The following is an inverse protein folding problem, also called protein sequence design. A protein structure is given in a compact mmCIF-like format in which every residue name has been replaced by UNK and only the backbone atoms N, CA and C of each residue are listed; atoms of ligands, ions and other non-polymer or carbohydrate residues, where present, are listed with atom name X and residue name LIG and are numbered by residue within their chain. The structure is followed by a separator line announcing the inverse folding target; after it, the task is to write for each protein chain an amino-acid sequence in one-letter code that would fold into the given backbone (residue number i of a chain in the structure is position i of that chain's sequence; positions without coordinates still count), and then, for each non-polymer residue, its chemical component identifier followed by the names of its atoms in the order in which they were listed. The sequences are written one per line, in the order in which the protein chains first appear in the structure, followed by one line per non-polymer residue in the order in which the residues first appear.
data_IF_132828570780
#
_entry.id   IF_132828570780
#
_cell.length_a   1.000
_cell.length_b   1.000
_cell.length_c   1.000
_cell.angle_alpha   90.00
_cell.angle_beta   90.00
_cell.angle_gamma   90.00
#
_symmetry.space_group_name_H-M   'P 1'
#
loop_
_entity.id
_entity.type
_entity.pdbx_description
1 polymer ?
#
# COMPACT_ATOMS: atom_id res chain seq x y z
N UNK A 1 9.90 -1.28 -27.08
CA UNK A 1 9.69 0.31 -26.25
C UNK A 1 9.35 0.06 -24.90
N UNK A 2 10.70 0.09 -24.04
CA UNK A 2 10.54 0.46 -22.55
C UNK A 2 9.43 2.01 -22.27
N UNK A 3 8.23 1.47 -21.84
CA UNK A 3 7.68 3.12 -21.30
C UNK A 3 8.16 3.55 -20.52
N UNK A 4 8.31 4.77 -20.43
CA UNK A 4 8.70 5.79 -19.13
C UNK A 4 7.86 5.53 -18.23
N UNK A 5 8.55 5.61 -16.97
CA UNK A 5 7.62 6.08 -16.04
C UNK A 5 7.59 7.18 -15.84
N UNK A 6 5.59 7.72 -15.68
CA UNK A 6 4.95 8.83 -15.41
C UNK A 6 4.93 9.32 -14.25
N UNK A 7 4.52 10.34 -13.96
CA UNK A 7 5.34 11.07 -12.61
C UNK A 7 3.90 11.97 -12.49
N UNK A 8 3.15 12.30 -11.42
CA UNK A 8 2.21 13.06 -11.25
C UNK A 8 2.41 14.08 -9.24
N UNK A 9 2.42 14.84 -9.82
CA UNK A 9 2.42 15.89 -8.40
C UNK A 9 0.99 16.41 -7.84
N UNK A 10 0.01 15.73 -8.70
CA UNK A 10 -1.72 16.94 -8.16
C UNK A 10 -2.23 15.70 -8.54
N UNK A 11 -3.67 14.82 -8.11
CA UNK A 11 -4.50 14.76 -8.09
C UNK A 11 -4.93 14.70 -9.89
N UNK A 12 -5.46 15.69 -10.09
CA UNK A 12 -5.99 16.31 -11.02
C UNK A 12 -5.68 15.70 -12.37
N UNK A 13 -3.85 15.95 -12.77
CA UNK A 13 -3.35 15.51 -14.06
C UNK A 13 -3.69 14.22 -14.39
N UNK A 14 -3.38 13.21 -12.80
CA UNK A 14 -3.32 12.13 -12.90
C UNK A 14 -4.87 11.56 -13.52
N UNK A 15 -5.61 11.94 -12.89
CA UNK A 15 -7.14 11.81 -13.24
C UNK A 15 -7.41 12.13 -14.70
N UNK A 16 -6.90 13.12 -15.08
CA UNK A 16 -7.15 13.56 -16.38
C UNK A 16 -6.19 13.33 -17.67
N UNK A 17 -5.42 12.41 -16.87
CA UNK A 17 -4.23 11.80 -17.75
C UNK A 17 -4.94 10.14 -18.65
N UNK A 18 -4.53 9.40 -19.83
CA UNK A 18 -4.95 8.23 -19.94
C UNK A 18 -4.61 6.91 -19.07
N UNK A 19 -5.27 6.77 -18.48
CA UNK A 19 -5.26 6.32 -17.33
C UNK A 19 -5.26 4.58 -17.74
N UNK A 20 -5.75 3.74 -18.82
CA UNK A 20 -5.25 2.52 -19.35
C UNK A 20 -4.02 2.53 -19.76
N UNK A 21 -3.11 3.37 -20.29
CA UNK A 21 -2.14 3.46 -21.16
C UNK A 21 -0.89 3.13 -20.34
N UNK A 22 -1.12 3.49 -19.04
CA UNK A 22 0.13 3.51 -17.97
C UNK A 22 0.24 2.27 -17.25
N UNK A 23 1.59 1.22 -17.33
CA UNK A 23 2.35 0.68 -16.74
C UNK A 23 3.19 0.87 -15.88
N UNK A 24 4.05 1.91 -15.46
CA UNK A 24 4.61 2.34 -14.46
C UNK A 24 4.38 3.64 -14.14
N UNK A 25 3.60 4.08 -12.71
CA UNK A 25 3.42 5.58 -12.61
C UNK A 25 3.96 5.85 -11.20
N UNK A 26 4.38 7.01 -10.81
CA UNK A 26 4.58 7.32 -9.47
C UNK A 26 3.64 9.08 -9.41
N UNK A 27 2.63 8.88 -8.25
CA UNK A 27 1.88 10.12 -8.05
C UNK A 27 2.51 10.21 -6.57
N UNK A 28 2.58 11.46 -6.52
CA UNK A 28 3.44 12.01 -5.05
C UNK A 28 2.72 13.40 -4.56
N UNK A 29 1.43 13.18 -3.40
CA UNK A 29 0.62 13.82 -3.02
C UNK A 29 0.68 14.42 -2.12
N UNK A 30 1.47 14.37 -1.43
CA UNK A 30 2.34 14.63 0.32
C UNK A 30 1.90 15.73 0.72
N UNK A 31 0.52 15.73 2.17
CA UNK A 31 0.48 16.73 2.58
C UNK A 31 -0.85 17.68 1.13
N UNK A 32 -1.68 16.77 0.69
CA UNK A 32 -2.55 17.50 -0.21
C UNK A 32 -3.72 17.80 -0.08
N UNK A 33 -4.09 17.35 1.42
CA UNK A 33 -5.33 17.52 1.73
C UNK A 33 -6.69 16.40 1.14
N UNK A 34 -5.32 15.05 0.50
CA UNK A 34 -6.91 14.55 -0.21
C UNK A 34 -7.94 13.97 0.76
N UNK A 35 -8.04 13.49 1.62
CA UNK A 35 -8.67 12.77 2.54
C UNK A 35 -9.65 11.91 1.73
N UNK A 36 -10.39 11.71 2.19
CA UNK A 36 -11.39 10.58 2.19
C UNK A 36 -12.24 10.57 0.58
N UNK A 37 -13.10 11.53 0.17
CA UNK A 37 -13.31 12.25 -1.28
C UNK A 37 -11.94 12.14 -2.50
N UNK A 38 -10.90 12.25 -1.88
CA UNK A 38 -9.86 12.63 -2.88
C UNK A 38 -9.52 10.92 -3.33
N UNK A 39 -8.94 10.32 -2.06
CA UNK A 39 -8.70 9.01 -1.87
C UNK A 39 -9.62 8.35 -2.73
N UNK A 40 -11.04 8.27 -2.55
CA UNK A 40 -12.40 7.51 -3.20
C UNK A 40 -11.81 8.14 -4.80
N UNK A 41 -11.60 9.04 -5.55
CA UNK A 41 -11.12 9.36 -6.91
C UNK A 41 -10.02 9.08 -7.22
N UNK A 42 -9.23 8.84 -6.31
CA UNK A 42 -7.45 8.42 -6.75
C UNK A 42 -8.06 7.16 -7.14
N UNK A 43 -8.47 6.10 -6.24
CA UNK A 43 -8.79 4.41 -5.81
C UNK A 43 -9.78 4.43 -7.44
N UNK A 44 -11.18 5.07 -7.79
CA UNK A 44 -11.60 5.23 -8.93
C UNK A 44 -10.68 4.83 -10.24
N UNK A 45 -10.24 5.84 -9.91
CA UNK A 45 -8.93 5.99 -11.59
C UNK A 45 -7.99 4.96 -11.78
N UNK A 46 -7.31 4.38 -10.46
CA UNK A 46 -6.37 3.63 -10.42
C UNK A 46 -6.67 2.01 -10.77
N UNK A 47 -8.13 1.70 -10.82
CA UNK A 47 -8.81 0.47 -11.41
C UNK A 47 -8.86 0.69 -12.74
N UNK A 48 -8.95 2.05 -13.00
CA UNK A 48 -8.96 2.16 -14.74
C UNK A 48 -7.44 1.48 -15.38
N UNK A 49 -6.32 1.72 -14.18
CA UNK A 49 -5.12 1.30 -14.98
C UNK A 49 -5.00 0.01 -15.29
N UNK A 50 -5.47 -0.99 -16.17
CA UNK A 50 -5.43 -2.46 -15.90
C UNK A 50 -4.10 -2.59 -16.52
N UNK A 51 -3.25 -1.88 -16.93
CA UNK A 51 -1.88 -2.36 -17.15
C UNK A 51 -1.08 -1.83 -16.35
N UNK A 52 -0.96 -1.93 -15.15
CA UNK A 52 -0.25 -0.91 -14.38
C UNK A 52 0.45 -1.92 -13.36
N UNK A 53 1.85 -2.39 -13.67
CA UNK A 53 2.73 -3.16 -13.17
C UNK A 53 3.45 -2.55 -12.26
N UNK A 54 3.89 -1.18 -12.24
CA UNK A 54 4.80 -0.47 -10.79
C UNK A 54 3.54 0.83 -10.58
N UNK A 55 3.78 0.69 -9.46
CA UNK A 55 2.99 1.77 -8.60
C UNK A 55 4.10 2.25 -7.77
N UNK A 56 4.37 4.08 -7.36
CA UNK A 56 4.63 4.67 -6.34
C UNK A 56 3.46 5.52 -6.14
N UNK A 57 3.23 5.51 -4.82
CA UNK A 57 2.34 6.26 -4.40
C UNK A 57 2.96 6.79 -2.88
N UNK A 58 2.29 7.98 -3.19
CA UNK A 58 3.13 8.74 -1.57
C UNK A 58 2.05 9.60 -0.88
N UNK A 59 1.20 9.08 -0.23
CA UNK A 59 0.40 9.93 0.62
C UNK A 59 0.47 10.27 1.98
N UNK A 60 1.64 10.52 2.05
CA UNK A 60 2.15 11.43 3.92
C UNK A 60 1.06 12.28 3.97
N UNK A 61 0.96 12.12 5.06
CA UNK A 61 -0.29 13.24 5.89
C UNK A 61 -1.14 13.36 5.22
N UNK A 62 -2.36 12.86 4.56
CA UNK A 62 -3.72 13.44 3.58
C UNK A 62 -4.74 13.05 4.39
N UNK A 63 -4.41 12.83 5.82
CA UNK A 63 -6.26 13.19 6.53
C UNK A 63 -6.97 11.40 5.71
N UNK A 64 -6.10 10.34 5.27
CA UNK A 64 -6.90 8.91 4.96
C UNK A 64 -6.92 8.43 6.18
N UNK A 65 -8.01 7.94 6.58
CA UNK A 65 -9.03 7.28 7.33
C UNK A 65 -9.10 5.64 7.26
N UNK A 66 -9.70 4.59 7.91
CA UNK A 66 -10.28 3.55 8.13
C UNK A 66 -10.93 2.99 6.63
N UNK A 67 -12.02 4.00 6.39
CA UNK A 67 -12.40 3.74 4.57
C UNK A 67 -11.72 4.23 3.41
N UNK A 68 -10.87 5.03 3.43
CA UNK A 68 -10.17 5.54 2.29
C UNK A 68 -8.92 4.61 2.40
N UNK A 69 -8.81 4.10 3.35
CA UNK A 69 -7.38 3.03 3.13
C UNK A 69 -7.76 1.81 2.28
N UNK A 70 -9.47 1.17 2.82
CA UNK A 70 -10.26 0.49 2.79
C UNK A 70 -10.19 0.05 1.12
N UNK A 71 -11.28 1.64 1.15
CA UNK A 71 -10.86 1.66 -0.77
C UNK A 71 -9.81 2.02 -1.54
N UNK A 72 -8.86 2.09 -1.08
CA UNK A 72 -7.04 1.57 -2.18
C UNK A 72 -7.07 0.72 -2.22
N UNK A 73 -7.26 0.03 -0.64
CA UNK A 73 -6.58 -1.58 -0.68
C UNK A 73 -7.52 -2.11 -1.93
N UNK A 74 -8.83 -2.23 -2.01
CA UNK A 74 -9.64 -3.04 -2.97
C UNK A 74 -9.20 -2.29 -3.94
N UNK A 75 -9.13 -1.43 -4.61
CA UNK A 75 -8.40 -0.58 -5.99
C UNK A 75 -7.52 -0.93 -6.57
N UNK A 76 -5.89 -1.43 -5.53
CA UNK A 76 -5.23 -2.06 -5.42
C UNK A 76 -5.20 -3.45 -5.67
N UNK A 77 -6.00 -4.17 -5.24
CA UNK A 77 -6.20 -5.38 -5.52
C UNK A 77 -6.96 -6.19 -6.96
N UNK A 78 -7.41 -4.74 -7.42
CA UNK A 78 -7.84 -5.16 -8.98
C UNK A 78 -6.87 -4.81 -10.00
N UNK A 79 -5.69 -4.14 -9.88
CA UNK A 79 -4.28 -4.02 -10.33
C UNK A 79 -4.14 -5.35 -10.80
N UNK A 80 -4.38 -5.94 -11.56
CA UNK A 80 -3.86 -7.28 -12.10
C UNK A 80 -2.51 -7.78 -11.78
N UNK A 81 -1.51 -6.76 -12.80
CA UNK A 81 -0.29 -6.84 -13.31
C UNK A 81 0.56 -6.55 -12.52
N UNK A 82 0.14 -6.00 -10.91
CA UNK A 82 0.99 -4.90 -10.55
C UNK A 82 2.15 -6.00 -9.86
N UNK A 83 2.83 -5.73 -9.99
CA UNK A 83 4.23 -6.23 -9.83
C UNK A 83 5.10 -5.57 -8.54
N UNK A 84 5.71 -4.27 -8.62
CA UNK A 84 6.01 -3.52 -7.84
C UNK A 84 4.77 -2.41 -7.04
N UNK A 85 4.91 -2.19 -5.58
CA UNK A 85 3.85 -1.40 -5.01
C UNK A 85 4.89 -0.77 -3.82
N UNK A 86 5.28 0.10 -3.93
CA UNK A 86 5.80 1.23 -2.93
C UNK A 86 4.76 2.56 -2.52
N UNK A 87 3.88 2.30 -1.41
CA UNK A 87 3.23 3.08 -0.67
C UNK A 87 3.35 3.48 0.72
N UNK A 88 3.35 4.76 0.49
CA UNK A 88 3.36 5.70 1.75
C UNK A 88 2.45 6.25 2.14
N UNK A 89 2.39 5.77 3.65
CA UNK A 89 0.67 6.26 4.02
C UNK A 89 0.80 6.81 5.58
N UNK A 90 2.24 7.16 5.51
CA UNK A 90 2.36 7.88 7.25
C UNK A 90 1.91 8.76 7.52
N UNK A 91 1.40 9.02 8.70
CA UNK A 91 1.11 10.25 9.27
C UNK A 91 -0.49 10.22 8.58
N UNK A 92 -1.18 9.29 8.70
CA UNK A 92 -2.80 9.34 8.51
C UNK A 92 -3.25 8.70 9.71
N UNK A 93 -4.84 8.45 9.35
CA UNK A 93 -5.87 8.11 10.72
C UNK A 93 -6.00 6.97 10.37
N UNK A 94 -5.15 6.11 9.97
CA UNK A 94 -5.59 4.69 9.89
C UNK A 94 -5.53 3.91 11.20
N UNK A 95 -6.70 3.36 11.77
CA UNK A 95 -6.87 2.19 12.84
C UNK A 95 -6.76 1.07 12.80
N UNK A 96 -6.96 0.09 13.55
CA UNK A 96 -6.94 -1.23 13.52
C UNK A 96 -7.90 -1.75 12.15
N UNK A 97 -9.12 -1.12 12.44
CA UNK A 97 -9.99 -1.97 11.27
C UNK A 97 -9.45 -1.35 9.79
N UNK A 98 -9.72 -0.17 9.76
CA UNK A 98 -8.87 0.01 8.55
C UNK A 98 -7.68 -0.75 7.76
N UNK A 99 -6.79 -1.15 8.36
CA UNK A 99 -5.67 -2.16 8.81
C UNK A 99 -6.39 -3.34 8.44
N UNK A 100 -7.30 -4.04 8.91
CA UNK A 100 -7.71 -5.41 8.66
C UNK A 100 -8.60 -5.12 7.37
N UNK A 101 -9.19 -4.13 7.03
CA UNK A 101 -9.72 -4.05 5.48
C UNK A 101 -9.27 -3.98 4.75
N UNK A 102 -7.91 -2.98 4.35
CA UNK A 102 -7.07 -3.10 3.95
C UNK A 102 -6.35 -4.16 3.47
N UNK A 103 -5.73 -4.90 5.02
CA UNK A 103 -5.05 -6.00 4.65
C UNK A 103 -5.71 -7.40 3.84
N UNK A 104 -6.83 -7.76 3.86
CA UNK A 104 -8.13 -8.40 3.29
C UNK A 104 -7.78 -7.94 1.96
N UNK A 105 -7.72 -6.92 1.39
CA UNK A 105 -7.71 -6.64 -0.20
C UNK A 105 -6.09 -7.03 -0.50
N UNK A 106 -4.88 -6.37 0.45
CA UNK A 106 -3.95 -6.72 -0.23
C UNK A 106 -3.48 -8.24 -0.51
N UNK A 107 -3.69 -8.74 0.55
CA UNK A 107 -3.30 -10.86 0.36
C UNK A 107 -4.08 -11.17 -0.64
N UNK A 108 -5.13 -10.39 -2.32
CA UNK A 108 -5.74 -10.31 -3.12
C UNK A 108 -4.81 -10.00 -4.51
N UNK A 109 -3.25 -8.79 -4.36
CA UNK A 109 -2.21 -9.08 -4.52
C UNK A 109 -1.57 -9.85 -5.20
N UNK A 110 -1.30 -11.03 -5.71
CA UNK A 110 -0.65 -11.95 -5.71
C UNK A 110 0.61 -12.31 -6.48
N UNK A 111 0.68 -10.88 -7.14
CA UNK A 111 1.55 -11.20 -8.21
C UNK A 111 2.70 -10.16 -7.65
N UNK A 112 2.22 -8.94 -6.58
CA UNK A 112 3.32 -8.68 -6.17
C UNK A 112 4.98 -9.55 -5.88
N UNK A 113 5.78 -8.91 -5.96
CA UNK A 113 7.24 -9.20 -6.21
C UNK A 113 7.98 -8.41 -5.18
N UNK A 114 7.56 -6.78 -5.27
CA UNK A 114 8.29 -6.01 -4.59
C UNK A 114 7.27 -5.17 -3.69
N UNK A 115 7.44 -5.29 -2.43
CA UNK A 115 6.49 -4.27 -1.51
C UNK A 115 7.65 -2.93 -0.47
N UNK A 116 7.16 -2.12 -0.84
CA UNK A 116 7.50 -0.95 0.08
C UNK A 116 6.00 -0.46 0.82
N UNK A 117 6.03 -0.59 2.18
CA UNK A 117 4.60 -0.07 2.85
C UNK A 117 5.32 0.67 4.04
N UNK A 118 4.49 1.55 3.70
CA UNK A 118 5.05 2.79 5.11
C UNK A 118 3.80 3.50 5.61
N UNK A 119 3.56 2.72 7.04
CA UNK A 119 2.53 3.06 7.28
C UNK A 119 2.56 3.79 9.32
N UNK A 120 3.83 4.33 9.39
CA UNK A 120 4.32 5.25 10.61
C UNK A 120 3.68 5.94 11.21
N UNK A 121 3.03 6.35 12.16
CA UNK A 121 2.85 7.61 12.96
C UNK A 121 0.87 7.33 12.44
N UNK A 122 0.46 6.35 12.84
CA UNK A 122 -0.88 6.14 12.79
C UNK A 122 -1.65 5.44 14.21
N UNK A 123 -2.43 4.50 13.63
CA UNK A 123 -3.27 4.35 15.22
C UNK A 123 -3.18 2.48 14.98
N UNK A 124 -2.60 2.12 14.40
CA UNK A 124 -2.73 0.57 13.94
C UNK A 124 -2.65 -0.22 15.84
N UNK A 125 -3.10 -0.91 16.09
CA UNK A 125 -3.48 -2.07 17.01
C UNK A 125 -2.85 -3.12 16.55
N UNK A 126 -2.59 -4.14 17.90
CA UNK A 126 -1.93 -5.70 17.73
C UNK A 126 -3.04 -5.89 16.53
N UNK A 127 -4.54 -6.03 16.33
CA UNK A 127 -5.16 -7.04 15.26
C UNK A 127 -4.72 -6.76 13.62
N UNK A 128 -4.89 -5.22 13.97
CA UNK A 128 -4.23 -4.64 12.24
C UNK A 128 -2.88 -5.44 11.96
N UNK A 129 -1.83 -5.25 13.26
CA UNK A 129 -0.58 -6.14 12.94
C UNK A 129 -0.68 -7.45 12.67
N UNK A 130 -1.39 -7.89 13.06
CA UNK A 130 -1.87 -9.18 13.04
C UNK A 130 -2.43 -9.86 11.49
N UNK A 131 -3.31 -8.87 11.10
CA UNK A 131 -3.98 -9.16 9.50
C UNK A 131 -2.65 -8.45 8.93
N UNK A 132 -2.19 -7.44 9.09
CA UNK A 132 -0.84 -7.39 8.09
C UNK A 132 0.53 -8.61 7.98
N UNK A 133 0.46 -9.03 8.85
CA UNK A 133 1.27 -10.17 8.79
C UNK A 133 0.85 -11.72 8.24
N UNK A 134 -0.63 -11.70 8.39
CA UNK A 134 -1.66 -12.87 7.60
C UNK A 134 -2.17 -12.06 6.09
N UNK A 135 -1.90 -11.23 5.44
CA UNK A 135 -2.19 -10.76 4.05
C UNK A 135 -0.40 -10.96 3.43
N UNK A 136 0.79 -10.79 4.18
CA UNK A 136 2.04 -10.79 3.64
C UNK A 136 2.62 -12.04 3.42
N UNK A 137 2.07 -13.43 4.45
CA UNK A 137 2.11 -14.45 4.03
C UNK A 137 1.04 -14.93 2.76
N UNK A 138 -0.06 -14.20 2.28
CA UNK A 138 -0.33 -14.78 0.92
C UNK A 138 -0.13 -14.07 -0.04
N UNK A 139 1.06 -12.91 0.04
CA UNK A 139 1.59 -13.01 -1.69
C UNK A 139 2.92 -13.37 -1.89
N UNK A 140 2.37 -14.59 -2.04
CA UNK A 140 3.80 -16.10 -2.61
C UNK A 140 4.53 -15.66 -3.66
N UNK A 141 4.44 -14.60 -4.01
CA UNK A 141 5.75 -13.93 -4.93
C UNK A 141 6.81 -12.98 -4.31
N UNK A 142 6.38 -12.24 -3.34
CA UNK A 142 7.78 -11.77 -2.90
C UNK A 142 8.46 -11.60 -2.37
N UNK A 143 9.61 -11.13 -3.18
CA UNK A 143 10.76 -11.02 -3.23
C UNK A 143 11.92 -10.56 -1.82
N UNK A 144 11.21 -8.95 -2.12
CA UNK A 144 11.53 -7.97 -1.62
C UNK A 144 10.56 -7.37 -0.30
N UNK A 145 10.76 -6.99 0.61
CA UNK A 145 9.66 -5.90 1.53
C UNK A 145 10.49 -5.53 2.57
N UNK A 146 9.75 -3.96 2.23
CA UNK A 146 10.27 -2.89 2.77
C UNK A 146 8.73 -2.30 4.08
N UNK A 147 8.62 -3.03 5.53
CA UNK A 147 7.77 -2.49 6.07
C UNK A 147 8.46 -1.51 7.34
N UNK A 148 7.40 -0.60 7.48
CA UNK A 148 7.79 0.39 8.39
C UNK A 148 6.47 0.89 9.11
N UNK A 149 5.93 0.31 10.40
CA UNK A 149 4.82 0.54 11.35
C UNK A 149 4.91 1.16 12.60
N UNK A 150 6.78 1.68 13.09
CA UNK A 150 6.83 2.60 14.05
C UNK A 150 5.92 3.52 14.02
N UNK A 151 5.80 3.59 15.63
CA UNK A 151 4.96 4.78 15.97
C UNK A 151 3.14 4.64 15.48
N UNK A 152 2.87 3.33 15.72
CA UNK A 152 1.57 2.43 16.06
C UNK A 152 1.24 2.09 17.40
N UNK A 153 0.33 1.48 17.76
CA UNK A 153 -0.40 1.25 18.94
C UNK A 153 -0.33 -0.80 18.89
N UNK A 154 0.96 -0.77 18.53
CA UNK A 154 1.06 -2.78 18.37
C UNK A 154 2.34 -3.20 19.78
N UNK A 155 1.92 -3.88 20.08
CA UNK A 155 1.99 -4.53 21.25
C UNK A 155 3.52 -5.23 20.95
N UNK A 156 3.91 -5.37 21.85
CA UNK A 156 5.84 -6.31 21.73
C UNK A 156 5.73 -7.30 21.43
N UNK A 157 4.41 -7.88 21.99
CA UNK A 157 4.48 -9.59 21.47
C UNK A 157 3.95 -9.99 20.05
N UNK A 158 2.99 -8.50 19.48
CA UNK A 158 2.61 -8.63 18.24
C UNK A 158 3.71 -7.90 17.23
N UNK A 159 4.49 -7.29 17.90
CA UNK A 159 6.04 -7.26 16.97
C UNK A 159 6.42 -8.16 16.55
N UNK A 160 7.14 -9.03 17.66
CA UNK A 160 7.84 -10.29 17.53
C UNK A 160 7.09 -10.91 16.68
N UNK A 161 5.76 -11.42 16.32
CA UNK A 161 4.95 -12.50 15.74
C UNK A 161 4.78 -11.54 14.29
N UNK A 162 4.77 -10.48 13.83
CA UNK A 162 4.59 -10.03 12.72
C UNK A 162 5.93 -10.16 11.79
N UNK A 163 7.00 -10.08 12.95
CA UNK A 163 9.02 -9.95 12.13
C UNK A 163 8.85 -11.81 12.16
N UNK A 164 8.44 -13.11 12.73
CA UNK A 164 8.28 -14.23 12.88
C UNK A 164 7.59 -14.66 11.28
N UNK A 165 6.39 -13.97 11.06
CA UNK A 165 6.00 -14.33 9.65
C UNK A 165 6.49 -13.92 9.27
N UNK A 166 7.02 -12.52 9.00
CA UNK A 166 8.11 -12.16 8.19
C UNK A 166 9.15 -12.80 7.36
N UNK A 167 10.36 -13.23 8.42
CA UNK A 167 10.94 -14.13 8.04
C UNK A 167 10.38 -15.87 8.16
N UNK A 168 9.20 -16.39 8.05
CA UNK A 168 9.27 -17.72 7.49
C UNK A 168 8.49 -17.43 5.90
N UNK A 169 8.66 -16.51 5.01
CA UNK A 169 8.68 -16.08 3.67
C UNK A 169 9.67 -16.39 2.99
N UNK A 170 9.56 -17.47 2.44
CA UNK A 170 10.49 -18.37 1.86
C UNK A 170 11.43 -17.77 0.36
N UNK A 171 10.77 -17.01 -0.31
CA UNK A 171 10.82 -16.11 -1.65
C UNK A 171 12.25 -15.17 -0.91
N UNK A 172 11.87 -14.53 -0.21
CA UNK A 172 11.92 -13.28 0.49
C UNK A 172 13.96 -13.32 0.74
N UNK A 173 14.17 -12.50 -0.41
CA UNK A 173 15.84 -12.33 -0.72
C UNK A 173 16.21 -10.84 -0.16
N UNK A 174 15.26 -9.77 -0.06
CA UNK A 174 15.92 -8.54 0.49
C UNK A 174 14.61 -8.04 1.42
N UNK A 175 15.15 -7.61 2.76
CA UNK A 175 13.78 -7.06 3.69
C UNK A 175 14.21 -6.23 4.55
N UNK A 176 13.99 -5.04 5.15
CA UNK A 176 13.85 -3.86 5.83
C UNK A 176 12.67 -3.76 6.42
N UNK A 177 12.78 -4.11 7.93
CA UNK A 177 11.00 -4.23 9.07
C UNK A 177 11.61 -3.62 9.91
N UNK A 178 10.61 -2.15 10.44
CA UNK A 178 10.54 -1.17 11.42
C UNK A 178 9.20 -1.63 12.07
N UNK A 179 9.25 -2.04 13.17
CA UNK A 179 8.18 -2.55 13.80
C UNK A 179 7.70 -2.17 15.36
#
# INVERSE_FOLDING_TARGET
MKQQKKYFKNLEDFLNSSLSSHTDIEIRLPQSQIGELGISNLSSALVKCTNLSNLTLDLYQNQIGDQGVQILGSALANCSQLKILSLDLQHNQIHELGTQGFCTSLANCSNLSALVLRLSFNQIGSEGAQSLGTALIKLRNISTLKLNILYNQVSQGQRWNLIKKIFNLKKLVAKSIYV
#
